data_IF_163138279350
#
_entry.id   IF_163138279350
#
_cell.length_a   1.000
_cell.length_b   1.000
_cell.length_c   1.000
_cell.angle_alpha   90.00
_cell.angle_beta   90.00
_cell.angle_gamma   90.00
#
_symmetry.space_group_name_H-M   'P 1'
#
loop_
_entity.id
_entity.type
_entity.pdbx_description
1 polymer ?
#
# COMPACT_ATOMS: atom_id res chain seq x y z
N UNK A 1 -33.71 -26.26 -11.01
CA UNK A 1 -32.78 -26.21 -9.77
C UNK A 1 -31.73 -24.59 -10.26
N UNK A 2 -31.44 -24.16 -9.47
CA UNK A 2 -30.85 -22.54 -9.53
C UNK A 2 -29.32 -22.99 -8.94
N UNK A 3 -28.26 -23.24 -9.75
CA UNK A 3 -26.75 -22.79 -9.41
C UNK A 3 -26.47 -21.99 -8.10
N UNK A 4 -26.21 -22.31 -6.94
CA UNK A 4 -26.01 -21.62 -6.23
C UNK A 4 -24.71 -20.90 -6.48
N UNK A 5 -24.97 -19.23 -6.54
CA UNK A 5 -24.11 -18.48 -6.99
C UNK A 5 -22.87 -18.56 -6.58
N UNK A 6 -22.15 -18.01 -7.30
CA UNK A 6 -20.67 -17.89 -7.10
C UNK A 6 -20.62 -16.86 -6.34
N UNK A 7 -20.51 -16.93 -4.88
CA UNK A 7 -20.42 -15.72 -3.91
C UNK A 7 -18.79 -15.00 -4.40
N UNK A 8 -19.29 -14.14 -4.56
CA UNK A 8 -18.19 -12.92 -4.90
C UNK A 8 -17.63 -12.83 -3.75
N UNK A 9 -16.08 -13.57 -3.43
CA UNK A 9 -15.25 -13.41 -2.46
C UNK A 9 -14.50 -11.90 -2.38
N UNK A 10 -15.34 -10.60 -2.58
CA UNK A 10 -14.91 -9.50 -1.67
C UNK A 10 -15.30 -9.70 -0.67
N UNK A 11 -14.00 -9.60 -0.14
CA UNK A 11 -13.55 -9.59 1.22
C UNK A 11 -13.72 -8.30 1.71
N UNK A 12 -15.36 -8.22 2.33
CA UNK A 12 -15.33 -6.85 2.91
C UNK A 12 -14.69 -6.62 4.26
N UNK A 13 -14.14 -5.53 4.85
CA UNK A 13 -13.72 -5.80 6.55
C UNK A 13 -11.96 -5.87 6.08
N UNK A 14 -11.35 -5.16 5.26
CA UNK A 14 -9.95 -5.10 5.09
C UNK A 14 -9.57 -3.36 5.22
N UNK A 15 -8.39 -3.35 5.15
CA UNK A 15 -7.65 -2.11 5.04
C UNK A 15 -7.62 -1.95 3.61
N UNK A 16 -7.84 -0.52 2.94
CA UNK A 16 -7.65 -0.64 1.25
C UNK A 16 -6.14 0.38 1.19
N UNK A 17 -5.70 -0.26 -0.01
CA UNK A 17 -4.17 -0.29 0.31
C UNK A 17 -3.82 0.36 -1.25
N UNK A 18 -3.44 1.99 -1.09
CA UNK A 18 -3.01 2.74 -2.45
C UNK A 18 -1.24 2.76 -2.02
N UNK A 19 -0.89 2.51 -3.49
CA UNK A 19 0.71 3.13 -3.64
C UNK A 19 1.00 3.73 -4.51
N UNK A 20 1.75 4.92 -3.99
CA UNK A 20 2.17 6.14 -5.13
C UNK A 20 3.57 6.20 -4.87
N UNK A 21 4.23 6.99 -6.14
CA UNK A 21 5.33 7.41 -6.02
C UNK A 21 5.72 7.85 -7.55
N UNK A 22 7.35 7.53 -7.31
CA UNK A 22 8.10 8.47 -8.81
C UNK A 22 7.46 7.51 -10.24
N UNK A 23 7.68 7.60 -10.98
CA UNK A 23 7.44 7.25 -12.22
C UNK A 23 6.89 5.93 -11.78
N UNK A 24 6.85 4.93 -12.24
CA UNK A 24 6.64 3.69 -12.79
C UNK A 24 6.48 2.74 -11.39
N UNK A 25 7.16 3.08 -10.26
CA UNK A 25 7.77 2.74 -9.33
C UNK A 25 6.65 1.98 -8.10
N UNK A 26 5.46 2.49 -8.15
CA UNK A 26 4.43 2.09 -7.42
C UNK A 26 4.02 0.96 -8.09
N UNK A 27 3.77 0.66 -9.26
CA UNK A 27 3.35 -0.18 -10.51
C UNK A 27 4.22 -1.44 -9.77
N UNK A 28 5.75 -1.48 -10.52
CA UNK A 28 6.83 -2.64 -10.34
C UNK A 28 6.47 -2.94 -8.59
N UNK A 29 6.43 -2.47 -7.63
CA UNK A 29 6.28 -2.64 -6.56
C UNK A 29 5.16 -3.37 -6.21
N UNK A 30 4.21 -3.07 -6.71
CA UNK A 30 2.28 -4.12 -6.88
C UNK A 30 3.44 -4.99 -7.50
N UNK A 31 3.33 -5.00 -9.15
CA UNK A 31 3.68 -5.66 -9.62
C UNK A 31 4.76 -6.88 -9.01
N UNK A 32 5.61 -6.87 -8.60
CA UNK A 32 6.40 -7.84 -7.57
C UNK A 32 5.73 -8.61 -6.72
N UNK A 33 4.91 -7.41 -5.73
CA UNK A 33 4.28 -7.94 -4.28
C UNK A 33 3.15 -9.45 -5.00
N UNK A 34 2.49 -9.10 -6.28
CA UNK A 34 1.54 -10.24 -6.47
C UNK A 34 2.56 -11.69 -7.75
N UNK A 35 3.95 -11.46 -7.69
CA UNK A 35 4.34 -12.08 -8.25
C UNK A 35 5.14 -12.85 -7.14
N UNK A 36 5.19 -12.84 -6.17
CA UNK A 36 5.48 -13.34 -4.74
C UNK A 36 4.24 -13.99 -4.30
N UNK A 37 2.97 -13.16 -4.37
CA UNK A 37 1.88 -13.67 -3.07
C UNK A 37 0.82 -14.09 -4.38
N UNK A 38 0.86 -13.91 -5.74
CA UNK A 38 -0.63 -13.77 -6.22
C UNK A 38 -1.11 -12.44 -6.51
N UNK A 39 -2.36 -12.24 -6.62
CA UNK A 39 -3.52 -11.45 -6.81
C UNK A 39 -3.56 -11.06 -5.02
N UNK A 40 -3.29 -9.35 -5.32
CA UNK A 40 -4.14 -9.36 -3.57
C UNK A 40 -4.94 -8.25 -3.87
N UNK A 41 -6.39 -8.46 -3.10
CA UNK A 41 -7.54 -7.39 -3.51
C UNK A 41 -7.01 -6.37 -2.80
N UNK A 42 -8.04 -5.32 -2.83
CA UNK A 42 -8.38 -4.13 -2.68
C UNK A 42 -6.49 -3.18 -2.14
N UNK A 43 -6.11 -3.54 -3.11
CA UNK A 43 -4.56 -2.84 -3.37
C UNK A 43 -4.61 -2.41 -5.11
N UNK A 44 -3.93 -0.91 -5.05
CA UNK A 44 -4.05 -0.25 -6.41
C UNK A 44 -2.70 0.37 -6.69
N UNK A 45 -1.76 0.39 -7.13
CA UNK A 45 -0.58 1.76 -7.66
C UNK A 45 -1.41 2.60 -8.68
N UNK A 46 -1.09 3.94 -8.42
CA UNK A 46 -1.50 5.18 -8.55
C UNK A 46 0.26 5.64 -9.53
N UNK A 47 0.02 5.80 -10.61
CA UNK A 47 1.46 6.15 -11.73
C UNK A 47 0.73 7.34 -12.10
N UNK A 48 1.55 8.10 -12.35
CA UNK A 48 1.54 9.79 -12.52
C UNK A 48 2.93 10.18 -13.42
N UNK A 49 2.60 11.10 -14.52
CA UNK A 49 3.60 11.49 -15.38
C UNK A 49 4.19 12.84 -14.79
N UNK A 50 5.41 13.09 -14.84
CA UNK A 50 6.31 13.99 -14.09
C UNK A 50 5.64 15.42 -14.26
N UNK A 51 5.09 15.42 -15.30
CA UNK A 51 4.20 16.64 -15.97
C UNK A 51 3.08 16.52 -15.55
N UNK A 52 2.66 15.73 -14.59
CA UNK A 52 1.21 15.76 -14.22
C UNK A 52 0.93 17.05 -12.96
N UNK A 53 -0.13 17.66 -13.52
CA UNK A 53 -0.23 18.78 -12.29
C UNK A 53 -0.66 18.40 -10.83
N UNK A 54 -0.64 18.97 -9.60
CA UNK A 54 -0.89 18.29 -8.51
C UNK A 54 -2.47 17.63 -8.34
N UNK A 55 -3.38 18.57 -8.87
CA UNK A 55 -4.60 18.35 -9.18
C UNK A 55 -4.97 16.93 -9.87
N UNK A 56 -4.56 16.76 -10.67
CA UNK A 56 -4.35 15.08 -11.69
C UNK A 56 -3.87 13.96 -10.68
N UNK A 57 -2.64 14.47 -9.73
CA UNK A 57 -2.50 13.24 -9.13
C UNK A 57 -3.63 12.82 -7.88
N UNK A 58 -3.82 14.23 -7.20
CA UNK A 58 -4.78 14.33 -6.13
C UNK A 58 -6.10 13.39 -6.42
N UNK A 59 -6.27 13.87 -8.12
CA UNK A 59 -7.75 13.05 -8.12
C UNK A 59 -7.35 11.46 -8.87
N UNK A 60 -6.62 10.79 -8.87
CA UNK A 60 -6.21 9.71 -8.90
C UNK A 60 -6.17 8.98 -7.94
N UNK A 61 -5.36 9.50 -6.95
CA UNK A 61 -5.05 8.83 -5.45
C UNK A 61 -6.60 9.01 -4.72
N UNK A 62 -7.40 9.59 -5.09
CA UNK A 62 -8.82 9.85 -4.40
C UNK A 62 -10.09 8.70 -5.52
N UNK A 63 -9.73 8.63 -6.70
CA UNK A 63 -10.42 7.55 -7.29
C UNK A 63 -9.90 5.95 -6.64
N UNK A 64 -8.58 5.94 -6.61
CA UNK A 64 -7.74 4.58 -6.33
C UNK A 64 -8.30 4.04 -4.98
N UNK A 65 -8.38 5.47 -3.79
CA UNK A 65 -8.32 5.57 -2.83
C UNK A 65 -10.68 4.87 -2.40
N UNK A 66 -11.21 5.15 -3.56
CA UNK A 66 -12.65 4.71 -3.30
C UNK A 66 -12.69 3.63 -3.49
N UNK A 67 -11.54 2.94 -4.89
CA UNK A 67 -12.04 1.47 -5.25
C UNK A 67 -11.33 0.66 -4.53
N UNK A 68 -10.42 1.03 -3.50
CA UNK A 68 -9.99 -0.16 -2.38
C UNK A 68 -10.59 -0.33 -1.17
N UNK A 69 -11.43 0.76 -1.04
CA UNK A 69 -11.92 0.85 0.26
C UNK A 69 -13.11 -0.14 0.46
N UNK A 70 -12.17 -0.87 1.67
CA UNK A 70 -13.49 -2.04 2.18
C UNK A 70 -14.10 -2.06 3.43
N UNK A 71 -14.25 -0.66 4.00
CA UNK A 71 -14.37 -0.35 5.44
C UNK A 71 -13.47 0.00 6.59
N UNK A 72 -12.54 -0.68 6.55
CA UNK A 72 -11.64 -0.53 7.58
C UNK A 72 -10.59 1.20 7.12
N UNK A 73 -10.67 1.85 6.58
CA UNK A 73 -9.94 2.61 5.98
C UNK A 73 -9.12 2.70 4.89
N UNK A 74 -8.36 3.31 4.34
CA UNK A 74 -7.23 3.31 3.14
C UNK A 74 -6.24 4.23 4.23
N UNK A 75 -4.81 3.10 3.65
CA UNK A 75 -3.69 3.16 3.97
C UNK A 75 -3.16 3.70 2.73
N UNK A 76 -2.46 4.62 2.17
CA UNK A 76 -1.64 4.85 1.08
C UNK A 76 -0.06 5.13 1.76
N UNK A 77 0.76 4.18 1.09
CA UNK A 77 2.15 4.46 0.98
C UNK A 77 2.67 4.58 -0.49
N UNK A 78 3.92 5.75 0.15
CA UNK A 78 4.33 6.65 -1.04
C UNK A 78 5.90 6.11 -0.80
N UNK A 79 6.67 6.37 -1.90
CA UNK A 79 8.25 5.95 -1.74
C UNK A 79 9.07 6.75 -0.96
N UNK A 80 8.73 8.36 -0.91
CA UNK A 80 9.43 9.44 -0.37
C UNK A 80 8.64 10.89 0.07
N UNK A 81 8.73 11.21 1.12
CA UNK A 81 8.04 12.53 2.14
C UNK A 81 8.98 13.54 0.89
N UNK A 82 8.20 14.19 0.44
CA UNK A 82 8.01 15.64 0.11
C UNK A 82 7.77 16.46 -1.57
N UNK A 83 7.57 15.01 -1.66
CA UNK A 83 7.16 14.91 -3.53
C UNK A 83 6.02 15.01 -3.71
N UNK A 84 5.65 15.63 -5.24
CA UNK A 84 4.20 16.20 -5.04
C UNK A 84 3.03 15.02 -5.18
N UNK A 85 3.41 13.64 -5.41
CA UNK A 85 2.51 12.49 -4.70
C UNK A 85 2.75 12.58 -3.49
N UNK A 86 3.19 12.40 -2.09
CA UNK A 86 2.88 12.33 -1.23
C UNK A 86 2.47 13.96 -0.38
N UNK A 87 2.94 14.94 -1.14
CA UNK A 87 1.89 16.12 -0.78
C UNK A 87 0.40 15.71 -1.30
N UNK A 88 0.15 15.55 -2.35
CA UNK A 88 -1.24 15.27 -2.95
C UNK A 88 -2.15 14.39 -1.78
N UNK A 89 -1.45 13.26 -1.47
CA UNK A 89 -2.03 12.03 -0.81
C UNK A 89 -1.89 12.52 1.01
N UNK A 90 -1.38 13.44 1.49
CA UNK A 90 -1.53 14.16 2.68
C UNK A 90 -2.52 15.12 2.50
N UNK A 91 -2.80 15.75 1.74
CA UNK A 91 -3.56 16.85 1.46
C UNK A 91 -5.38 15.74 1.51
N UNK A 92 -5.19 14.54 0.76
CA UNK A 92 -6.46 13.96 0.38
C UNK A 92 -6.38 13.28 1.62
N UNK A 93 -5.82 12.82 2.74
CA UNK A 93 -5.88 12.42 3.89
C UNK A 93 -6.23 13.41 5.01
N UNK A 94 -5.84 14.66 5.09
CA UNK A 94 -6.78 16.01 6.09
C UNK A 94 -8.24 16.05 6.05
N UNK A 95 -8.77 15.45 5.16
CA UNK A 95 -10.14 15.46 4.63
C UNK A 95 -11.15 14.19 4.30
N UNK A 96 -10.04 13.36 4.01
CA UNK A 96 -10.77 11.27 4.02
C UNK A 96 -10.60 11.03 5.28
N UNK A 97 -9.69 11.15 6.01
CA UNK A 97 -9.58 10.04 7.61
C UNK A 97 -8.33 9.12 6.86
N UNK A 98 -7.88 9.26 5.33
CA UNK A 98 -6.89 8.32 5.21
C UNK A 98 -5.51 8.31 5.94
N UNK A 99 -4.53 7.38 5.74
CA UNK A 99 -3.76 7.18 6.31
C UNK A 99 -2.67 7.25 5.65
N UNK A 100 -1.28 8.24 5.91
CA UNK A 100 -0.15 7.97 4.52
C UNK A 100 1.31 7.51 5.55
N UNK A 101 1.94 6.43 4.33
CA UNK A 101 2.98 6.41 5.24
C UNK A 101 4.27 6.34 3.99
N UNK A 102 5.03 7.50 4.17
CA UNK A 102 6.33 7.07 3.14
C UNK A 102 7.35 6.46 3.60
N UNK A 103 8.23 6.18 2.31
CA UNK A 103 9.16 5.27 2.89
C UNK A 103 8.62 4.08 2.43
N UNK A 104 7.93 3.61 1.70
CA UNK A 104 7.70 2.14 1.23
C UNK A 104 8.95 1.27 0.73
N UNK A 105 8.91 0.26 1.61
CA UNK A 105 9.55 -0.99 0.66
C UNK A 105 8.74 -2.33 0.76
N UNK A 106 9.55 -3.53 0.23
CA UNK A 106 8.83 -4.26 -0.17
C UNK A 106 8.88 -5.79 1.35
N UNK A 107 9.43 -5.18 2.39
CA UNK A 107 9.05 -6.23 3.68
C UNK A 107 7.75 -5.35 4.18
N UNK A 108 7.60 -4.30 3.85
CA UNK A 108 5.69 -3.34 4.60
C UNK A 108 5.02 -3.78 3.06
N UNK A 109 4.44 -4.07 2.10
CA UNK A 109 4.07 -4.90 1.39
C UNK A 109 3.84 -6.12 1.63
N UNK A 110 4.94 -7.02 2.01
CA UNK A 110 4.78 -8.71 2.04
C UNK A 110 3.72 -8.83 3.47
N UNK A 111 4.09 -7.93 4.17
CA UNK A 111 3.28 -7.81 5.83
C UNK A 111 2.04 -7.34 5.53
N UNK A 112 2.11 -6.63 4.55
CA UNK A 112 0.62 -5.97 4.73
C UNK A 112 -0.22 -6.85 4.42
N UNK A 113 0.06 -7.70 3.72
CA UNK A 113 -0.99 -8.30 2.63
C UNK A 113 -1.85 -9.71 3.73
N UNK A 114 -1.06 -9.93 4.66
CA UNK A 114 -1.77 -10.87 6.19
C UNK A 114 -2.34 -9.88 6.98
N UNK A 115 -1.32 -8.93 7.41
CA UNK A 115 -2.08 -7.67 8.41
C UNK A 115 -2.79 -6.84 8.15
N UNK A 116 -3.51 -6.86 6.77
CA UNK A 116 -4.55 -5.74 7.20
C UNK A 116 -5.90 -5.93 6.95
N UNK A 117 -6.33 -6.99 7.46
CA UNK A 117 -7.20 -7.54 8.01
C UNK A 117 -7.65 -7.49 9.44
N UNK A 118 -8.73 -7.29 9.86
CA UNK A 118 -8.83 -6.94 11.56
C UNK A 118 -8.63 -6.33 11.97
N UNK A 119 -8.18 -5.37 11.62
CA UNK A 119 -7.47 -3.92 12.03
C UNK A 119 -8.06 -2.63 10.89
N UNK A 120 -7.67 -1.77 11.39
CA UNK A 120 -8.16 -0.19 10.84
C UNK A 120 -7.08 0.32 10.10
N UNK A 121 -6.75 1.58 9.14
CA UNK A 121 -5.53 1.78 8.75
C UNK A 121 -4.81 2.94 9.13
N UNK A 122 -4.96 3.06 10.64
CA UNK A 122 -4.33 3.57 11.87
C UNK A 122 -3.27 3.08 12.38
N UNK A 123 -3.82 1.68 13.11
CA UNK A 123 -3.08 0.51 13.74
C UNK A 123 -2.04 0.03 12.49
N UNK A 124 -2.69 0.17 11.40
CA UNK A 124 -1.57 -0.43 10.07
C UNK A 124 -0.58 0.56 9.59
N UNK A 125 -0.85 1.45 9.70
CA UNK A 125 0.43 2.27 9.58
C UNK A 125 1.30 2.62 10.35
N UNK A 126 1.24 2.68 12.00
CA UNK A 126 2.00 2.23 13.11
C UNK A 126 2.43 0.76 13.02
N UNK A 127 1.86 -0.11 12.10
CA UNK A 127 2.38 -1.32 12.23
C UNK A 127 4.07 -1.13 11.21
N UNK A 128 3.08 -1.15 9.97
CA UNK A 128 4.19 -1.18 8.91
C UNK A 128 5.48 -0.34 9.09
N UNK A 129 4.77 0.64 9.24
CA UNK A 129 6.02 1.82 9.80
C UNK A 129 7.17 1.58 10.79
N UNK A 130 7.07 0.46 11.97
CA UNK A 130 7.87 -0.07 12.67
C UNK A 130 8.38 -0.78 11.69
N UNK A 131 7.81 -1.84 11.07
CA UNK A 131 8.15 -3.47 10.52
C UNK A 131 9.01 -3.16 9.40
N UNK A 132 8.49 -2.35 8.48
CA UNK A 132 9.59 -1.82 7.65
C UNK A 132 11.01 -0.72 8.13
N UNK A 133 10.91 -0.53 9.01
CA UNK A 133 12.36 0.34 9.58
C UNK A 133 13.52 -0.71 10.01
N UNK A 134 12.65 -1.88 10.88
CA UNK A 134 13.33 -3.41 11.33
C UNK A 134 13.51 -3.81 10.44
N UNK A 135 13.15 -3.72 9.19
CA UNK A 135 13.70 -4.66 7.98
C UNK A 135 14.81 -3.93 7.25
N UNK A 136 15.03 -3.05 7.61
CA UNK A 136 16.19 -2.49 6.69
C UNK A 136 17.83 -2.59 7.88
N UNK A 137 18.24 -4.00 6.38
CA UNK A 137 19.17 -4.74 7.12
C UNK A 137 20.88 -4.48 6.75
N UNK A 138 21.50 -3.79 7.12
CA UNK A 138 22.87 -4.38 6.49
C UNK A 138 23.69 -5.63 6.76
N UNK A 139 23.62 -6.01 5.72
CA UNK A 139 23.16 -7.46 5.63
C UNK A 139 24.74 -8.38 5.37
N UNK A 140 25.88 -7.68 5.36
CA UNK A 140 27.33 -7.92 5.49
C UNK A 140 27.73 -7.94 7.44
N UNK A 141 26.72 -7.01 8.04
CA UNK A 141 27.15 -7.26 9.23
C UNK A 141 25.50 -7.99 10.10
N UNK A 142 25.27 -8.36 9.30
CA UNK A 142 23.94 -9.33 10.04
C UNK A 142 24.42 -10.70 10.39
N UNK A 143 23.67 -11.24 11.23
CA UNK A 143 24.56 -12.52 11.86
C UNK A 143 24.08 -13.49 10.46
N UNK A 144 24.46 -14.67 10.76
CA UNK A 144 25.16 -15.52 9.85
C UNK A 144 23.31 -16.45 9.48
N UNK A 145 22.65 -16.54 11.02
CA UNK A 145 21.50 -17.16 11.02
C UNK A 145 20.41 -16.46 10.15
N UNK A 146 20.39 -15.00 10.42
CA UNK A 146 19.47 -14.56 9.91
C UNK A 146 19.83 -14.40 8.14
N UNK A 147 20.91 -15.14 7.58
CA UNK A 147 21.45 -14.79 6.04
C UNK A 147 20.87 -16.16 5.36
N UNK A 148 20.92 -17.33 6.35
CA UNK A 148 19.95 -18.55 6.10
C UNK A 148 18.69 -18.96 5.73
N UNK A 149 17.92 -17.63 6.33
CA UNK A 149 16.48 -17.63 6.44
C UNK A 149 15.82 -17.15 5.02
N UNK A 150 16.53 -16.75 4.17
CA UNK A 150 15.95 -16.22 2.86
C UNK A 150 16.47 -17.17 1.63
#
# INVERSE_FOLDING_TARGET
MPRPGAESKNSTNMVGIVVVGHGRLAEEMVRTLEGVLGQVDALEAVVNEPADPGERVRARIEEAARRVDRGRGVLILSDMLGDTETNQALAFAQTSGAEVVAGVNMPMLIKLANARKQTDARALAGLLRRYGQEHIVWATEAPAVVRKAQ
#
